data_IF_488793647868
#
_entry.id   IF_488793647868
#
_cell.length_a   1.000
_cell.length_b   1.000
_cell.length_c   1.000
_cell.angle_alpha   90.00
_cell.angle_beta   90.00
_cell.angle_gamma   90.00
#
_symmetry.space_group_name_H-M   'P 1'
#
loop_
_entity.id
_entity.type
_entity.pdbx_description
1 polymer ?
#
# COMPACT_ATOMS: atom_id res chain seq x y z
N UNK A 1 -11.43 5.19 0.77
CA UNK A 1 -10.50 4.63 2.29
C UNK A 1 -9.59 5.61 2.36
N UNK A 2 -9.91 6.17 3.67
CA UNK A 2 -9.16 7.38 3.65
C UNK A 2 -8.18 6.81 5.14
N UNK A 3 -7.36 7.16 4.72
CA UNK A 3 -5.87 6.97 5.69
C UNK A 3 -5.20 7.95 6.37
N UNK A 4 -5.51 8.47 7.45
CA UNK A 4 -4.50 9.78 8.08
C UNK A 4 -3.30 8.81 8.86
N UNK A 5 -2.04 9.58 8.37
CA UNK A 5 -1.12 9.43 9.78
C UNK A 5 -0.21 10.13 9.75
N UNK A 6 -0.09 11.08 10.83
CA UNK A 6 0.95 12.33 10.86
C UNK A 6 1.54 11.78 11.80
N UNK A 7 2.83 11.03 12.21
CA UNK A 7 3.91 11.31 13.24
C UNK A 7 3.74 10.41 14.53
N UNK A 8 3.87 8.85 14.42
CA UNK A 8 4.09 8.04 15.76
C UNK A 8 3.68 6.25 15.37
N UNK A 9 4.88 5.92 14.90
CA UNK A 9 4.48 4.43 14.39
C UNK A 9 3.25 3.95 13.78
N UNK A 10 2.36 4.60 13.41
CA UNK A 10 0.99 4.36 12.49
C UNK A 10 1.43 3.04 11.96
N UNK A 11 0.38 2.02 12.41
CA UNK A 11 -0.20 0.75 11.52
C UNK A 11 -0.86 1.05 10.20
N UNK A 12 -0.65 0.90 9.17
CA UNK A 12 -1.51 0.90 8.36
C UNK A 12 -1.46 -0.09 7.23
N UNK A 13 -3.18 -0.13 8.25
CA UNK A 13 -4.21 -1.72 8.03
C UNK A 13 -4.65 -1.56 6.67
N UNK A 14 -4.77 -2.82 5.86
CA UNK A 14 -5.70 -3.43 4.86
C UNK A 14 -5.98 -4.39 4.51
N UNK A 15 -7.36 -4.86 3.54
CA UNK A 15 -7.09 -6.12 3.37
C UNK A 15 -6.85 -6.00 1.74
N UNK A 16 -6.36 -6.79 1.33
CA UNK A 16 -6.04 -7.58 -0.11
C UNK A 16 -6.37 -8.72 -0.11
N UNK A 17 -7.11 -8.72 -1.62
CA UNK A 17 -8.00 -9.96 -1.82
C UNK A 17 -8.35 -11.31 -0.73
N UNK A 18 -8.89 -10.39 0.03
CA UNK A 18 -9.33 -10.95 1.66
C UNK A 18 -8.36 -11.21 2.57
N UNK A 19 -7.02 -11.33 2.61
CA UNK A 19 -6.72 -11.24 3.49
C UNK A 19 -5.75 -10.05 4.17
N UNK A 20 -6.00 -9.94 5.41
CA UNK A 20 -5.15 -8.85 6.64
C UNK A 20 -3.88 -8.33 6.15
N UNK A 21 -3.93 -7.25 5.96
CA UNK A 21 -1.98 -6.50 5.40
C UNK A 21 -2.60 -5.64 6.84
N UNK A 22 -0.98 -5.49 7.51
CA UNK A 22 -0.38 -4.70 8.15
C UNK A 22 0.67 -4.10 8.11
N UNK A 23 1.20 -2.87 7.91
CA UNK A 23 2.56 -1.94 7.69
C UNK A 23 2.88 -1.02 8.68
N UNK A 24 4.20 -1.20 9.00
CA UNK A 24 4.73 -0.28 9.76
C UNK A 24 5.83 0.76 8.87
N UNK A 25 5.79 2.00 9.07
CA UNK A 25 7.04 2.66 8.77
C UNK A 25 7.01 2.60 7.26
N UNK A 26 5.51 3.06 6.42
CA UNK A 26 5.78 3.42 4.77
C UNK A 26 5.62 4.40 4.42
N UNK A 27 6.85 5.06 3.67
CA UNK A 27 7.44 5.77 2.91
C UNK A 27 6.06 6.46 2.84
N UNK A 28 5.31 7.90 2.95
CA UNK A 28 3.80 8.25 2.62
C UNK A 28 3.63 8.44 0.78
N UNK A 29 4.73 8.47 0.34
CA UNK A 29 5.02 8.86 -1.12
C UNK A 29 4.13 7.38 -1.75
N UNK A 30 4.57 6.06 -0.88
CA UNK A 30 4.35 4.72 -2.10
C UNK A 30 3.02 4.11 -2.20
N UNK A 31 2.61 4.35 -3.73
CA UNK A 31 2.06 4.27 -4.22
C UNK A 31 1.27 2.39 -3.94
N UNK A 32 -0.06 2.25 -3.90
CA UNK A 32 -0.78 0.79 -3.76
C UNK A 32 0.05 -0.28 -4.79
N UNK A 33 0.45 0.98 -5.81
CA UNK A 33 0.49 0.19 -7.48
C UNK A 33 2.44 -0.71 -7.24
N UNK A 34 3.28 0.18 -6.56
CA UNK A 34 4.47 0.11 -6.18
C UNK A 34 4.43 -1.12 -4.94
N UNK A 35 3.39 -1.19 -3.98
CA UNK A 35 3.10 -1.91 -3.01
C UNK A 35 2.79 -3.38 -3.83
N UNK A 36 1.48 -3.38 -4.63
CA UNK A 36 1.52 -4.55 -5.21
C UNK A 36 2.39 -5.10 -6.26
N UNK A 37 2.70 -4.71 -7.35
CA UNK A 37 4.11 -5.17 -7.72
C UNK A 37 5.17 -4.97 -7.51
N UNK A 38 5.63 -5.07 -6.34
CA UNK A 38 7.02 -4.85 -5.47
C UNK A 38 7.26 -6.03 -4.22
N UNK A 39 6.06 -5.99 -3.21
CA UNK A 39 5.98 -6.27 -2.30
C UNK A 39 5.51 -7.47 -1.64
N UNK A 40 4.47 -7.35 -3.46
CA UNK A 40 3.51 -9.02 -3.23
C UNK A 40 3.19 -9.80 -4.78
N UNK A 41 3.09 -11.14 -4.62
CA UNK A 41 3.04 -11.73 -5.70
C UNK A 41 2.35 -11.35 -6.57
N UNK A 42 1.16 -10.57 -6.42
CA UNK A 42 0.16 -9.92 -7.64
C UNK A 42 0.79 -8.83 -8.52
N UNK A 43 1.16 -9.37 -9.42
CA UNK A 43 1.56 -8.50 -10.78
C UNK A 43 0.61 -7.97 -11.55
N UNK A 44 -0.51 -8.26 -11.93
CA UNK A 44 -2.01 -7.71 -12.77
C UNK A 44 -2.25 -7.02 -12.74
N UNK A 45 -2.06 -6.06 -11.79
CA UNK A 45 -1.86 -4.41 -12.05
C UNK A 45 -1.31 -3.93 -12.45
N UNK A 46 -1.53 -2.63 -13.78
CA UNK A 46 -0.40 -2.22 -14.25
C UNK A 46 -0.34 -0.29 -13.92
N UNK A 47 0.88 0.14 -14.86
CA UNK A 47 0.67 1.30 -14.89
C UNK A 47 0.70 1.54 -16.15
N UNK A 48 -0.34 2.70 -16.48
CA UNK A 48 -0.16 3.09 -17.72
C UNK A 48 0.55 5.21 -17.52
N UNK A 49 -0.17 5.42 -17.80
CA UNK A 49 0.32 7.18 -17.53
C UNK A 49 0.81 7.43 -16.28
N UNK A 50 0.26 7.20 -14.72
CA UNK A 50 0.20 7.24 -14.17
C UNK A 50 0.09 8.97 -13.43
N UNK A 51 -0.72 9.58 -14.26
CA UNK A 51 -0.92 11.14 -13.82
C UNK A 51 -2.47 11.34 -13.43
#
# INVERSE_FOLDING_TARGET
MVAVGTGSKQRLVFALNGERVELSGVDPSTTLLEFLRLQTPYKGAKLGCGE
#
